data_IF_357976060041
#
_entry.id   IF_357976060041
#
_cell.length_a   1.000
_cell.length_b   1.000
_cell.length_c   1.000
_cell.angle_alpha   90.00
_cell.angle_beta   90.00
_cell.angle_gamma   90.00
#
_symmetry.space_group_name_H-M   'P 1'
#
loop_
_entity.id
_entity.type
_entity.pdbx_description
1 polymer ?
#
# COMPACT_ATOMS: atom_id res chain seq x y z
N UNK A 1 -36.05 -5.14 3.68
CA UNK A 1 -35.39 -6.14 3.13
C UNK A 1 -33.80 -6.16 3.22
N UNK A 2 -32.97 -4.81 3.50
CA UNK A 2 -31.94 -4.58 3.43
C UNK A 2 -31.20 -4.44 4.79
N UNK A 3 -31.75 -5.03 6.06
CA UNK A 3 -30.85 -4.73 7.52
C UNK A 3 -29.90 -6.00 7.67
N UNK A 4 -29.79 -6.98 6.74
CA UNK A 4 -28.61 -8.39 6.97
C UNK A 4 -27.41 -8.10 6.15
N UNK A 5 -27.31 -7.47 5.45
CA UNK A 5 -25.85 -7.62 4.63
C UNK A 5 -25.05 -6.38 4.71
N UNK A 6 -24.57 -5.24 5.61
CA UNK A 6 -24.24 -4.22 5.74
C UNK A 6 -23.22 -4.69 7.21
N UNK A 7 -22.26 -4.88 6.88
CA UNK A 7 -20.93 -5.12 8.04
C UNK A 7 -20.59 -3.42 8.28
N UNK A 8 -21.24 -2.80 8.88
CA UNK A 8 -20.48 -1.42 9.57
C UNK A 8 -19.37 -1.80 10.10
N UNK A 9 -17.99 -1.77 9.12
CA UNK A 9 -17.26 -1.46 10.28
C UNK A 9 -17.14 -0.27 11.15
N UNK A 10 -17.59 -0.20 12.33
CA UNK A 10 -17.47 0.93 13.27
C UNK A 10 -15.69 0.96 13.37
N UNK A 11 -15.31 2.29 13.34
CA UNK A 11 -13.39 2.41 13.52
C UNK A 11 -13.11 2.17 14.74
N UNK A 12 -13.87 0.99 15.58
CA UNK A 12 -13.49 0.32 16.14
C UNK A 12 -12.61 -1.35 15.99
N UNK A 13 -13.51 -1.69 14.95
CA UNK A 13 -12.53 -2.88 14.03
C UNK A 13 -11.71 -2.02 13.03
N UNK A 14 -10.28 -1.30 13.64
CA UNK A 14 -8.90 -1.56 13.08
C UNK A 14 -9.24 -2.36 12.16
N UNK A 15 -8.73 -1.62 10.89
CA UNK A 15 -7.89 -1.99 9.52
C UNK A 15 -6.68 -3.22 10.11
N UNK A 16 -7.14 -4.42 9.63
CA UNK A 16 -5.96 -5.13 10.54
C UNK A 16 -5.56 -5.52 8.90
N UNK A 17 -3.55 -5.49 8.56
CA UNK A 17 -3.74 -5.57 7.13
C UNK A 17 -2.71 -6.72 6.82
N UNK A 18 -3.19 -7.49 5.47
CA UNK A 18 -2.63 -8.66 4.96
C UNK A 18 -1.32 -9.01 4.89
N UNK A 19 -0.67 -10.48 5.09
CA UNK A 19 1.13 -10.47 4.88
C UNK A 19 1.25 -10.16 3.24
N UNK A 20 0.16 -10.08 2.41
CA UNK A 20 0.51 -9.25 1.35
C UNK A 20 1.20 -7.73 1.07
N UNK A 21 1.01 -7.07 2.27
CA UNK A 21 1.74 -6.14 2.58
C UNK A 21 3.39 -6.23 2.26
N UNK A 22 4.49 -6.78 2.58
CA UNK A 22 5.31 -6.75 2.50
C UNK A 22 5.85 -7.48 1.08
N UNK A 23 5.05 -7.79 0.20
CA UNK A 23 5.41 -8.99 -0.71
C UNK A 23 5.95 -7.77 -1.94
N UNK A 24 7.47 -7.93 -1.67
CA UNK A 24 8.93 -7.00 -2.45
C UNK A 24 8.25 -6.51 -3.52
N UNK A 25 7.94 -7.47 -4.41
CA UNK A 25 7.29 -7.25 -6.14
C UNK A 25 6.61 -5.96 -6.04
N UNK A 26 5.44 -6.59 -5.30
CA UNK A 26 4.28 -5.45 -4.99
C UNK A 26 4.84 -4.32 -4.88
N UNK A 27 5.52 -4.09 -3.50
CA UNK A 27 5.79 -2.73 -2.69
C UNK A 27 6.98 -2.04 -3.29
N UNK A 28 8.07 -2.34 -4.28
CA UNK A 28 8.76 -1.75 -4.38
C UNK A 28 9.40 -2.59 -6.36
N UNK A 29 8.21 -2.93 -7.07
CA UNK A 29 8.38 -3.31 -8.81
C UNK A 29 8.42 -1.83 -9.07
N UNK A 30 8.92 -1.28 -9.84
CA UNK A 30 9.20 0.17 -10.88
C UNK A 30 7.44 0.36 -11.23
N UNK A 31 7.35 1.32 -10.23
CA UNK A 31 5.85 2.31 -10.69
C UNK A 31 4.63 1.62 -9.24
N UNK A 32 5.44 1.18 -8.21
CA UNK A 32 4.56 0.70 -7.21
C UNK A 32 4.18 2.38 -6.23
N UNK A 33 2.46 1.93 -5.68
CA UNK A 33 2.00 3.15 -5.08
C UNK A 33 2.73 3.12 -3.45
N UNK A 34 3.19 2.22 -3.18
CA UNK A 34 4.34 2.83 -1.84
C UNK A 34 5.88 3.01 -2.34
N UNK A 35 6.25 3.00 -3.26
CA UNK A 35 7.19 4.07 -3.94
C UNK A 35 7.21 5.34 -3.99
N UNK A 36 5.42 5.71 -4.37
CA UNK A 36 5.42 7.05 -4.38
C UNK A 36 4.86 7.60 -3.21
N UNK A 37 4.61 6.35 -2.12
CA UNK A 37 4.35 7.54 -0.39
C UNK A 37 5.71 7.33 0.22
N UNK A 38 6.30 6.45 0.33
CA UNK A 38 7.63 6.27 1.08
C UNK A 38 8.61 7.52 -0.01
N UNK A 39 8.70 7.46 -0.96
CA UNK A 39 9.80 8.13 -2.18
C UNK A 39 9.37 8.91 -2.64
N UNK A 40 7.86 9.76 -2.33
CA UNK A 40 7.31 10.78 -3.45
C UNK A 40 8.12 11.84 -3.75
N UNK A 41 8.96 12.01 -2.89
CA UNK A 41 9.97 13.15 -3.09
C UNK A 41 11.24 13.18 -2.20
N UNK A 42 12.38 12.97 -2.40
CA UNK A 42 13.93 12.94 -2.03
C UNK A 42 14.25 11.66 -1.84
N UNK A 43 13.64 10.55 -1.17
CA UNK A 43 14.76 9.15 -1.12
C UNK A 43 15.29 8.76 -2.27
N UNK A 44 17.16 8.90 -1.68
CA UNK A 44 18.26 8.18 -2.70
C UNK A 44 17.88 6.76 -2.83
N UNK A 45 18.90 6.22 -3.95
CA UNK A 45 18.45 4.72 -4.26
C UNK A 45 19.12 4.11 -3.31
N UNK A 46 20.00 4.49 -2.14
CA UNK A 46 20.28 3.69 -0.97
C UNK A 46 19.28 3.54 0.13
N UNK A 47 18.37 4.61 0.57
CA UNK A 47 17.35 4.14 0.97
C UNK A 47 16.39 3.37 0.33
N UNK A 48 16.15 3.05 -1.17
CA UNK A 48 15.43 2.39 -1.29
C UNK A 48 15.58 0.78 -1.61
N UNK A 49 17.03 0.79 -2.12
CA UNK A 49 17.71 -0.42 -1.88
C UNK A 49 17.62 -0.96 -0.53
N UNK A 50 17.67 -0.65 1.24
CA UNK A 50 17.92 -0.54 2.40
C UNK A 50 16.55 -1.00 2.50
N UNK A 51 15.42 -0.41 2.55
CA UNK A 51 14.30 -0.54 2.73
C UNK A 51 13.81 -1.82 1.82
N UNK A 52 14.18 -1.84 0.56
CA UNK A 52 13.56 -3.51 0.23
C UNK A 52 13.99 -4.21 0.81
N UNK A 53 15.19 -4.66 1.31
CA UNK A 53 15.98 -5.73 1.78
C UNK A 53 15.70 -6.14 2.71
N UNK A 54 15.49 -4.91 3.96
CA UNK A 54 14.71 -5.40 5.36
C UNK A 54 13.23 -5.42 4.99
N UNK A 55 12.39 -5.13 4.14
CA UNK A 55 10.98 -5.97 4.19
C UNK A 55 11.27 -6.89 3.11
N UNK A 56 11.89 -7.65 2.21
CA UNK A 56 12.48 -8.76 2.36
C UNK A 56 12.64 -9.81 3.83
N UNK A 57 13.39 -9.19 4.04
CA UNK A 57 13.95 -10.15 5.75
C UNK A 57 12.94 -10.14 6.32
N UNK A 58 11.87 -9.07 6.58
CA UNK A 58 11.01 -9.18 7.52
C UNK A 58 9.73 -10.79 6.67
N UNK A 59 9.60 -10.58 5.54
CA UNK A 59 8.70 -11.51 5.07
C UNK A 59 9.05 -13.21 4.96
N UNK A 60 10.50 -13.19 5.53
CA UNK A 60 11.32 -14.83 4.89
C UNK A 60 10.94 -16.11 6.15
N UNK A 61 9.86 -15.45 7.06
CA UNK A 61 9.34 -15.92 7.63
C UNK A 61 7.65 -16.04 7.22
N UNK A 62 7.47 -17.16 6.19
CA UNK A 62 6.15 -17.10 5.90
C UNK A 62 5.29 -17.56 7.33
N UNK A 63 5.42 -18.02 7.82
CA UNK A 63 4.33 -18.44 9.28
C UNK A 63 4.02 -16.99 9.72
N UNK A 64 4.98 -16.64 10.29
CA UNK A 64 4.91 -15.48 11.24
C UNK A 64 6.27 -14.09 10.54
N UNK A 65 5.49 -13.80 9.50
CA UNK A 65 6.53 -12.54 9.18
C UNK A 65 5.69 -11.10 9.88
N UNK A 66 7.10 -10.36 9.57
CA UNK A 66 7.47 -9.43 10.30
C UNK A 66 6.31 -7.77 9.69
N UNK A 67 6.60 -7.24 10.28
CA UNK A 67 5.62 -5.64 10.14
C UNK A 67 6.19 -4.33 9.83
N UNK A 68 5.33 -3.55 9.02
CA UNK A 68 6.11 -2.18 9.62
C UNK A 68 6.92 -1.38 10.34
N UNK A 69 6.34 -2.27 11.66
CA UNK A 69 6.59 -1.74 12.80
C UNK A 69 8.10 -2.30 13.42
N UNK A 70 8.63 -3.18 12.61
CA UNK A 70 9.74 -4.23 12.97
C UNK A 70 10.81 -3.57 12.26
N UNK A 71 10.50 -2.68 11.38
CA UNK A 71 11.80 -2.21 10.10
C UNK A 71 12.66 -1.38 11.04
N UNK A 72 12.63 -0.30 12.43
CA UNK A 72 13.42 0.04 12.74
C UNK A 72 14.53 -1.15 13.55
N UNK A 73 13.65 -2.22 14.27
CA UNK A 73 14.50 -2.71 14.67
C UNK A 73 14.82 -3.84 14.34
N UNK A 74 14.76 -4.15 12.61
CA UNK A 74 16.09 -4.76 12.25
C UNK A 74 17.06 -4.30 11.83
N UNK A 75 17.24 -2.94 11.68
CA UNK A 75 18.85 -2.41 11.87
C UNK A 75 19.38 -1.97 13.11
N UNK A 76 18.34 -2.02 14.37
CA UNK A 76 18.96 -2.01 15.23
C UNK A 76 19.50 -2.92 15.94
N UNK A 77 18.69 -4.09 16.14
CA UNK A 77 19.12 -5.66 16.71
C UNK A 77 19.67 -6.84 16.11
N UNK A 78 20.44 -6.72 15.93
CA UNK A 78 21.31 -7.50 15.57
C UNK A 78 21.51 -9.53 15.35
N UNK A 79 20.57 -9.22 16.70
CA UNK A 79 20.23 -11.04 17.33
C UNK A 79 18.88 -10.99 16.50
N UNK A 80 17.84 -10.29 16.46
CA UNK A 80 16.75 -10.59 15.75
C UNK A 80 17.03 -10.37 14.00
N UNK A 81 17.51 -9.71 13.40
CA UNK A 81 18.03 -9.92 12.13
C UNK A 81 18.57 -11.09 12.13
N UNK A 82 19.13 -11.75 12.83
CA UNK A 82 20.41 -13.08 12.67
C UNK A 82 19.42 -14.05 12.67
N UNK A 83 18.62 -13.90 13.76
CA UNK A 83 16.84 -15.10 13.47
C UNK A 83 16.08 -15.00 12.33
N UNK A 84 15.70 -13.98 11.78
CA UNK A 84 15.14 -14.19 10.02
C UNK A 84 16.19 -13.90 9.08
N UNK A 85 17.40 -14.19 8.74
CA UNK A 85 17.98 -14.57 7.92
C UNK A 85 18.64 -15.98 7.92
N UNK A 86 18.17 -16.70 9.07
CA UNK A 86 18.58 -18.42 8.70
C UNK A 86 17.18 -18.74 7.64
N UNK A 87 15.58 -17.88 7.91
CA UNK A 87 14.75 -18.09 7.06
C UNK A 87 14.80 -17.48 5.31
N UNK A 88 16.42 -16.43 5.92
CA UNK A 88 16.23 -15.85 4.40
C UNK A 88 16.61 -16.48 3.22
N UNK A 89 15.82 -17.36 2.12
CA UNK A 89 16.07 -17.75 0.76
C UNK A 89 17.26 -17.29 0.10
N UNK A 90 16.43 -15.96 -0.45
CA UNK A 90 17.20 -15.28 -1.69
C UNK A 90 18.50 -15.08 -1.38
N UNK A 91 19.73 -15.10 -2.17
CA UNK A 91 21.05 -14.77 -1.85
C UNK A 91 21.66 -13.55 -2.04
N UNK A 92 21.01 -12.57 -3.07
CA UNK A 92 20.80 -11.18 -2.87
C UNK A 92 20.42 -10.22 -1.81
N UNK A 93 19.40 -11.01 -1.04
CA UNK A 93 18.48 -10.67 0.49
C UNK A 93 20.31 -10.53 1.61
N UNK A 94 20.44 -12.01 1.41
CA UNK A 94 21.55 -12.63 2.17
C UNK A 94 22.86 -11.46 2.06
N UNK A 95 23.33 -11.36 0.89
CA UNK A 95 24.69 -10.60 0.65
C UNK A 95 24.61 -9.41 0.76
N UNK A 96 23.01 -8.45 0.55
CA UNK A 96 23.10 -7.24 1.68
C UNK A 96 23.65 -6.97 2.65
N UNK A 97 22.88 -8.29 3.95
CA UNK A 97 23.63 -8.31 5.46
C UNK A 97 24.71 -8.58 5.07
N UNK A 98 25.24 -9.38 4.79
CA UNK A 98 26.76 -10.64 5.15
C UNK A 98 27.59 -9.42 4.51
N UNK A 99 27.50 -8.98 3.53
CA UNK A 99 28.74 -8.21 2.35
C UNK A 99 28.44 -6.78 2.52
N UNK A 100 26.91 -6.32 1.94
CA UNK A 100 27.01 -5.00 1.65
C UNK A 100 27.10 -4.16 3.11
N UNK A 101 25.98 -4.66 4.09
CA UNK A 101 26.08 -3.22 5.31
C UNK A 101 27.11 -4.13 6.26
N UNK A 102 27.58 -4.97 6.17
CA UNK A 102 28.93 -5.59 6.77
C UNK A 102 30.23 -4.60 6.39
N UNK A 103 30.14 -4.13 5.60
CA UNK A 103 31.35 -3.31 4.93
C UNK A 103 30.82 -1.87 5.02
N UNK A 104 29.79 -1.65 5.52
CA UNK A 104 29.61 0.36 5.53
C UNK A 104 30.24 0.40 7.13
N UNK A 105 30.84 1.36 6.61
CA UNK A 105 31.35 2.35 8.04
C UNK A 105 30.16 2.34 9.28
N UNK A 106 30.49 2.27 10.50
CA UNK A 106 29.36 2.87 11.78
C UNK A 106 29.21 4.03 11.39
N UNK A 107 29.39 4.87 11.17
CA UNK A 107 28.78 6.66 10.43
C UNK A 107 27.55 6.31 9.69
N UNK A 108 28.32 5.97 8.00
CA UNK A 108 27.31 5.89 7.38
C UNK A 108 26.20 4.83 7.49
N UNK A 109 26.29 3.66 8.44
CA UNK A 109 25.41 2.99 8.76
C UNK A 109 24.28 4.17 10.11
N UNK A 110 25.12 4.38 10.61
CA UNK A 110 24.24 5.53 11.35
C UNK A 110 23.19 6.48 11.26
N UNK A 111 23.41 6.77 10.02
CA UNK A 111 22.91 8.15 9.43
C UNK A 111 21.97 7.28 8.25
N UNK A 112 22.03 6.25 7.63
CA UNK A 112 20.93 5.49 7.00
C UNK A 112 20.41 4.73 7.57
N UNK A 113 20.34 4.42 9.37
CA UNK A 113 19.73 4.25 10.23
C UNK A 113 18.74 5.19 10.72
N UNK A 114 19.31 6.49 10.95
CA UNK A 114 18.51 7.19 11.83
C UNK A 114 17.78 7.81 10.58
N UNK A 115 17.83 7.88 9.75
CA UNK A 115 16.73 8.20 8.00
C UNK A 115 16.33 7.25 7.67
N UNK A 116 16.50 6.27 7.89
CA UNK A 116 15.11 5.19 7.62
C UNK A 116 14.43 5.45 8.71
N UNK A 117 14.76 5.29 10.61
CA UNK A 117 13.57 5.50 11.29
C UNK A 117 12.79 6.43 11.31
N UNK A 118 13.85 7.55 11.32
CA UNK A 118 12.64 9.12 10.96
C UNK A 118 11.70 8.90 10.21
N UNK A 119 11.42 8.26 8.77
CA UNK A 119 10.57 7.85 7.94
C UNK A 119 9.67 7.38 7.95
N UNK A 120 9.97 6.05 9.10
CA UNK A 120 9.19 4.85 9.07
C UNK A 120 8.07 5.29 10.67
N UNK A 121 9.43 6.00 11.51
CA UNK A 121 8.76 6.08 12.95
C UNK A 121 7.71 7.40 12.97
N UNK A 122 7.52 8.17 11.99
CA UNK A 122 6.57 9.23 12.02
C UNK A 122 5.27 8.20 11.89
N UNK A 123 5.11 6.89 11.53
CA UNK A 123 3.70 6.40 11.22
C UNK A 123 4.31 5.20 12.41
N UNK A 124 4.66 4.67 13.05
CA UNK A 124 4.86 3.95 14.13
C UNK A 124 4.25 4.32 15.75
N UNK A 125 4.56 5.76 15.63
CA UNK A 125 4.30 6.54 16.68
C UNK A 125 2.90 6.48 17.30
N UNK A 126 2.09 6.78 15.89
CA UNK A 126 0.99 7.19 16.17
C UNK A 126 0.46 5.46 16.45
N UNK A 127 -0.11 5.72 17.61
CA UNK A 127 -1.38 4.31 18.02
C UNK A 127 -1.76 3.50 17.10
N UNK A 128 -2.84 4.30 16.72
CA UNK A 128 -4.12 3.79 15.58
C UNK A 128 -3.39 3.60 14.41
N UNK A 129 -2.41 3.93 13.85
CA UNK A 129 -1.75 3.28 13.04
C UNK A 129 -0.77 2.23 13.19
N UNK A 130 0.06 2.17 14.22
CA UNK A 130 0.65 1.09 14.69
C UNK A 130 -0.25 0.17 14.53
N UNK A 131 -1.47 0.19 15.23
CA UNK A 131 -1.82 -1.15 15.25
C UNK A 131 -2.55 -1.78 14.00
N UNK A 132 -2.76 -0.91 12.88
CA UNK A 132 -3.07 -1.09 11.69
C UNK A 132 -1.58 -2.14 10.99
N UNK A 133 -0.53 -0.89 10.50
CA UNK A 133 0.60 -1.55 10.42
C UNK A 133 1.06 -2.86 10.88
N UNK A 134 1.04 -2.46 12.22
CA UNK A 134 1.74 -4.00 13.11
C UNK A 134 1.16 -4.87 13.26
N UNK A 135 0.00 -5.56 12.54
CA UNK A 135 -0.33 -6.37 11.82
C UNK A 135 0.63 -7.95 11.59
N UNK A 136 0.56 -8.52 11.63
CA UNK A 136 1.24 -9.63 11.15
C UNK A 136 0.40 -10.66 10.13
N UNK A 137 -0.84 -10.49 10.16
CA UNK A 137 -2.17 -11.07 9.65
C UNK A 137 -3.17 -9.93 9.63
N UNK A 138 -4.12 -10.22 8.57
CA UNK A 138 -5.13 -9.12 8.13
C UNK A 138 -6.16 -9.48 8.66
N UNK A 139 -7.36 -8.95 8.97
CA UNK A 139 -8.38 -9.38 9.38
C UNK A 139 -9.48 -8.85 8.28
N UNK A 140 -8.81 -8.22 6.79
CA UNK A 140 -9.88 -7.82 5.82
C UNK A 140 -8.98 -8.60 5.14
N UNK A 141 -10.20 -9.68 3.97
CA UNK A 141 -9.62 -9.90 2.95
C UNK A 141 -10.52 -9.31 1.59
N UNK A 142 -9.87 -8.54 0.95
CA UNK A 142 -10.28 -7.94 -0.15
C UNK A 142 -11.02 -8.87 -1.38
N UNK A 143 -10.00 -10.05 -1.72
CA UNK A 143 -10.79 -10.89 -2.76
C UNK A 143 -12.33 -11.43 -1.85
N UNK A 144 -12.44 -11.26 -0.97
CA UNK A 144 -14.17 -11.97 0.00
C UNK A 144 -14.72 -11.11 -0.19
N UNK A 145 -14.63 -9.58 0.21
CA UNK A 145 -14.92 -8.62 -0.16
C UNK A 145 -15.92 -8.20 -1.27
N UNK A 146 -15.12 -8.42 -2.68
CA UNK A 146 -14.89 -8.46 -3.52
C UNK A 146 -16.39 -9.11 -4.06
N UNK A 147 -15.65 -10.36 -3.95
CA UNK A 147 -16.56 -11.47 -4.57
C UNK A 147 -17.63 -11.78 -4.18
N UNK A 148 -17.69 -11.59 -2.52
CA UNK A 148 -19.33 -12.01 -2.30
C UNK A 148 -19.91 -10.51 -2.59
N UNK A 149 -19.55 -9.69 -2.86
CA UNK A 149 -20.03 -8.56 -3.15
C UNK A 149 -20.20 -7.79 -1.73
N UNK A 150 -19.69 -7.99 -0.62
CA UNK A 150 -19.52 -6.85 0.93
C UNK A 150 -19.69 -5.43 0.55
N UNK A 151 -19.92 -4.90 1.68
CA UNK A 151 -19.84 -3.11 1.94
C UNK A 151 -18.48 -2.99 2.34
N UNK A 152 -17.16 -2.36 1.60
CA UNK A 152 -16.48 -1.62 2.76
C UNK A 152 -16.59 -0.41 2.70
N UNK A 153 -16.58 0.30 4.17
CA UNK A 153 -16.49 1.36 4.40
C UNK A 153 -15.23 1.77 4.73
N UNK A 154 -14.31 2.82 4.35
CA UNK A 154 -13.39 3.54 4.63
C UNK A 154 -13.21 4.88 5.01
N UNK A 155 -12.79 5.01 6.47
CA UNK A 155 -12.65 6.73 7.23
C UNK A 155 -11.79 7.04 6.47
N UNK A 156 -11.41 7.85 5.75
CA UNK A 156 -9.82 8.39 5.60
C UNK A 156 -9.84 9.96 5.81
N UNK A 157 -11.00 10.60 6.65
CA UNK A 157 -10.98 11.49 7.66
C UNK A 157 -9.38 12.83 7.60
N UNK A 158 -8.86 13.47 7.21
CA UNK A 158 -7.22 13.95 7.62
C UNK A 158 -7.30 14.59 9.18
N UNK A 159 -8.48 14.95 9.32
CA UNK A 159 -8.67 15.57 10.90
C UNK A 159 -8.31 14.85 11.99
N UNK A 160 -8.91 13.74 11.71
CA UNK A 160 -9.14 12.41 12.41
C UNK A 160 -7.55 11.99 12.51
N UNK A 161 -7.30 11.85 11.54
CA UNK A 161 -6.34 10.82 11.25
C UNK A 161 -4.49 11.33 10.90
N UNK A 162 -4.86 12.48 10.31
CA UNK A 162 -3.38 13.48 10.00
C UNK A 162 -3.38 12.95 8.52
N UNK A 163 -3.14 13.95 7.80
CA UNK A 163 -3.11 14.56 6.54
C UNK A 163 -2.29 12.68 6.02
N UNK A 164 -1.00 12.71 6.03
CA UNK A 164 0.23 11.99 5.84
C UNK A 164 -0.61 9.85 6.24
N UNK A 165 -0.94 10.21 7.46
CA UNK A 165 -1.99 8.72 7.91
C UNK A 165 -2.60 8.30 6.74
N UNK A 166 -3.77 9.36 6.36
CA UNK A 166 -4.78 9.46 5.19
C UNK A 166 -4.33 9.03 4.47
N UNK A 167 -3.09 9.19 3.65
CA UNK A 167 -2.85 9.40 2.51
C UNK A 167 -1.90 7.49 2.25
N UNK A 168 -1.27 7.24 3.29
CA UNK A 168 -0.85 6.24 3.44
C UNK A 168 -1.69 5.08 3.29
N UNK A 169 -2.80 5.06 4.55
CA UNK A 169 -4.17 4.05 4.02
C UNK A 169 -4.85 3.80 3.06
N UNK A 170 -5.34 5.60 2.10
CA UNK A 170 -6.09 5.42 0.80
C UNK A 170 -4.89 4.78 0.27
N UNK A 171 -3.82 4.62 0.23
CA UNK A 171 -2.40 4.28 -0.80
C UNK A 171 -2.91 2.70 -0.78
N UNK A 172 -2.46 2.10 0.15
CA UNK A 172 -2.46 0.74 0.94
C UNK A 172 -4.10 -0.02 0.23
N UNK A 173 -5.18 0.72 0.79
CA UNK A 173 -6.45 0.07 0.42
C UNK A 173 -6.49 -0.13 -1.07
N UNK A 174 -6.36 0.53 -1.86
CA UNK A 174 -6.18 1.38 -3.35
C UNK A 174 -5.68 0.09 -4.06
N UNK A 175 -4.36 -0.31 -3.44
CA UNK A 175 -3.35 -1.06 -4.16
C UNK A 175 -4.01 -2.64 -3.64
N UNK A 176 -4.39 -3.07 -2.26
CA UNK A 176 -4.79 -3.87 -2.06
C UNK A 176 -6.50 -4.16 -2.77
N UNK A 177 -7.06 -2.92 -3.15
CA UNK A 177 -8.58 -3.87 -4.00
C UNK A 177 -8.19 -3.93 -5.43
N UNK A 178 -6.72 -2.97 -5.80
CA UNK A 178 -6.02 -3.29 -7.66
C UNK A 178 -6.22 -4.89 -7.39
N UNK A 179 -5.50 -5.49 -6.72
CA UNK A 179 -4.61 -6.68 -6.13
C UNK A 179 -5.91 -7.97 -6.30
N UNK A 180 -6.95 -7.13 -5.94
CA UNK A 180 -7.92 -8.18 -5.74
C UNK A 180 -8.69 -8.19 -6.71
N UNK A 181 -8.59 -6.66 -7.38
CA UNK A 181 -8.94 -6.77 -8.87
C UNK A 181 -8.67 -7.65 -9.97
N UNK A 182 -7.35 -7.93 -10.28
CA UNK A 182 -6.29 -8.33 -11.00
C UNK A 182 -6.40 -10.09 -10.57
N UNK A 183 -6.38 -10.50 -9.50
CA UNK A 183 -6.56 -12.07 -8.99
C UNK A 183 -7.74 -12.46 -9.68
N UNK A 184 -9.02 -11.44 -9.90
CA UNK A 184 -10.38 -11.92 -10.26
C UNK A 184 -10.56 -12.57 -12.20
N UNK A 185 -9.25 -11.68 -12.79
CA UNK A 185 -8.93 -12.31 -14.13
C UNK A 185 -8.23 -13.47 -14.16
N UNK A 186 -7.95 -13.87 -13.43
CA UNK A 186 -7.12 -15.67 -13.22
C UNK A 186 -8.24 -16.32 -13.06
N UNK A 187 -9.85 -15.58 -12.91
CA UNK A 187 -10.87 -16.93 -12.31
C UNK A 187 -11.24 -17.12 -13.81
N UNK A 188 -11.40 -17.97 -13.88
CA UNK A 188 -12.38 -18.96 -15.33
C UNK A 188 -13.31 -18.59 -15.73
N UNK A 189 -14.54 -17.87 -14.71
CA UNK A 189 -15.85 -17.61 -15.28
C UNK A 189 -15.84 -16.04 -15.11
N UNK A 190 -16.02 -15.56 -16.39
CA UNK A 190 -16.06 -13.89 -16.34
C UNK A 190 -17.55 -13.77 -16.11
N UNK A 191 -18.32 -14.66 -16.27
CA UNK A 191 -20.12 -14.23 -16.39
C UNK A 191 -20.35 -14.51 -14.76
N UNK A 192 -19.52 -15.18 -13.60
CA UNK A 192 -20.00 -15.29 -12.50
C UNK A 192 -19.35 -14.13 -11.25
N UNK A 193 -18.37 -12.84 -12.42
CA UNK A 193 -17.99 -12.05 -11.48
C UNK A 193 -19.07 -10.84 -11.25
N UNK A 194 -18.93 -10.75 -9.89
CA UNK A 194 -19.89 -9.63 -9.35
C UNK A 194 -19.11 -8.17 -9.82
N UNK A 195 -19.73 -7.27 -10.03
CA UNK A 195 -19.75 -6.11 -10.17
C UNK A 195 -19.38 -5.04 -8.53
N UNK A 196 -18.34 -4.72 -8.89
CA UNK A 196 -17.74 -4.00 -7.38
C UNK A 196 -17.65 -2.55 -7.53
N UNK A 197 -18.32 -1.73 -7.14
CA UNK A 197 -18.73 -0.30 -6.91
C UNK A 197 -17.34 0.46 -6.26
N UNK A 198 -16.22 0.78 -5.89
CA UNK A 198 -15.19 1.92 -5.45
C UNK A 198 -15.50 3.21 -5.27
N UNK A 199 -16.10 3.84 -4.67
CA UNK A 199 -16.52 5.37 -4.36
C UNK A 199 -15.66 6.24 -4.08
N UNK A 200 -14.93 6.75 -4.24
CA UNK A 200 -13.57 7.81 -3.95
C UNK A 200 -14.05 9.34 -3.92
N UNK A 201 -14.47 9.75 -2.97
CA UNK A 201 -14.94 11.66 -2.80
C UNK A 201 -13.35 12.47 -2.84
N UNK A 202 -12.06 11.74 -2.33
CA UNK A 202 -11.18 12.62 -2.18
C UNK A 202 -9.96 11.85 -3.28
N UNK A 203 -10.29 11.66 -4.35
CA UNK A 203 -9.35 10.88 -4.85
C UNK A 203 -8.07 11.03 -5.10
N UNK A 204 -7.67 12.12 -5.52
CA UNK A 204 -6.70 13.20 -6.18
C UNK A 204 -5.40 13.34 -4.53
N UNK A 205 -6.35 12.94 -3.27
CA UNK A 205 -4.95 12.23 -2.26
C UNK A 205 -4.36 11.15 -2.22
N UNK A 206 -4.50 10.13 -3.22
CA UNK A 206 -4.60 8.81 -3.46
C UNK A 206 -4.02 8.55 -5.05
N UNK A 207 -4.11 9.58 -5.38
CA UNK A 207 -3.84 8.81 -7.03
C UNK A 207 -2.29 8.26 -7.62
N UNK A 208 -2.09 7.50 -7.58
CA UNK A 208 -0.74 6.65 -8.42
C UNK A 208 -1.12 6.13 -9.53
N UNK A 209 -0.25 5.61 -9.93
CA UNK A 209 0.34 5.06 -11.18
C UNK A 209 -0.55 4.23 -11.60
N UNK A 210 -0.75 3.17 -10.47
CA UNK A 210 -1.87 1.88 -10.26
C UNK A 210 -3.36 2.11 -10.44
N UNK A 211 -4.15 3.42 -9.84
CA UNK A 211 -5.01 3.87 -10.06
C UNK A 211 -5.65 4.30 -11.48
N UNK A 212 -4.52 5.27 -12.12
CA UNK A 212 -4.52 5.03 -13.54
C UNK A 212 -4.55 3.99 -14.48
N UNK A 213 -3.58 2.66 -14.04
CA UNK A 213 -3.48 1.12 -14.64
C UNK A 213 -5.09 0.93 -14.35
N UNK A 214 -5.54 0.96 -13.10
CA UNK A 214 -7.01 0.38 -12.96
C UNK A 214 -8.15 1.37 -13.39
N UNK A 215 -7.78 2.00 -13.39
CA UNK A 215 -8.97 3.32 -14.69
C UNK A 215 -8.70 2.57 -16.25
N UNK A 216 -7.78 2.41 -16.60
CA UNK A 216 -7.36 1.73 -18.34
C UNK A 216 -8.13 0.88 -18.30
N UNK A 217 -7.78 -0.35 -17.19
CA UNK A 217 -8.29 -1.73 -17.10
C UNK A 217 -9.46 -2.69 -16.07
N UNK A 218 -9.62 -1.64 -15.82
CA UNK A 218 -10.76 -1.85 -15.16
C UNK A 218 -12.11 -2.27 -15.36
N UNK A 219 -12.47 -2.50 -16.36
CA UNK A 219 -13.96 -3.01 -17.04
C UNK A 219 -13.41 -4.82 -17.43
N UNK A 220 -12.05 -4.85 -17.42
CA UNK A 220 -11.77 -6.59 -17.35
C UNK A 220 -12.03 -7.10 -15.78
N UNK A 221 -11.93 -6.38 -15.22
CA UNK A 221 -11.94 -7.03 -13.65
C UNK A 221 -13.19 -6.57 -13.08
N UNK A 222 -14.45 -6.07 -13.60
CA UNK A 222 -15.56 -6.18 -13.14
C UNK A 222 -15.93 -4.57 -12.02
N UNK A 223 -14.84 -3.59 -11.85
CA UNK A 223 -14.31 -2.58 -11.13
C UNK A 223 -14.43 -1.50 -11.60
N UNK A 224 -16.08 -1.22 -10.76
CA UNK A 224 -16.05 0.11 -11.40
C UNK A 224 -15.76 1.57 -9.85
N UNK A 225 -14.84 2.65 -11.02
CA UNK A 225 -14.79 3.54 -10.30
C UNK A 225 -15.65 4.48 -10.38
N UNK A 226 -16.05 4.97 -9.19
CA UNK A 226 -16.85 6.41 -9.53
C UNK A 226 -15.83 7.65 -8.63
N UNK A 227 -15.46 8.28 -8.80
CA UNK A 227 -14.35 9.55 -8.33
C UNK A 227 -15.14 10.76 -8.26
N UNK A 228 -15.63 11.47 -7.31
CA UNK A 228 -16.17 12.50 -7.23
C UNK A 228 -15.17 13.92 -7.28
N UNK A 229 -14.91 14.86 -8.05
CA UNK A 229 -13.93 15.86 -8.63
C UNK A 229 -14.73 17.05 -8.17
N UNK A 230 -13.81 17.88 -6.92
CA UNK A 230 -13.79 18.81 -6.99
C UNK A 230 -13.39 19.83 -8.04
N UNK A 231 -13.90 20.48 -8.68
CA UNK A 231 -13.53 21.64 -9.72
C UNK A 231 -11.90 22.22 -9.49
N UNK A 232 -11.19 22.11 -8.49
CA UNK A 232 -10.06 23.54 -7.95
C UNK A 232 -9.20 22.28 -8.00
N UNK A 233 -8.43 21.50 -9.21
CA UNK A 233 -7.21 20.56 -9.22
C UNK A 233 -6.66 21.98 -10.31
N UNK A 234 -5.44 22.79 -9.32
CA UNK A 234 -4.70 23.33 -10.04
C UNK A 234 -3.22 21.78 -10.92
N UNK A 235 -3.29 23.08 -11.91
CA UNK A 235 -2.24 22.07 -12.60
C UNK A 235 -0.83 20.79 -12.50
N UNK A 236 -0.90 19.69 -11.55
CA UNK A 236 -0.19 19.19 -10.87
C UNK A 236 -0.52 17.58 -11.51
N UNK A 237 -2.17 17.70 -12.04
CA UNK A 237 -2.42 16.18 -12.46
C UNK A 237 -2.67 16.01 -14.70
N UNK A 238 -2.68 17.25 -14.85
CA UNK A 238 -2.32 17.48 -16.23
C UNK A 238 -1.10 17.10 -17.04
N UNK A 239 -0.30 16.65 -15.91
CA UNK A 239 1.09 15.96 -16.49
C UNK A 239 1.28 14.66 -16.97
N UNK A 240 0.25 14.22 -16.33
CA UNK A 240 -0.16 12.75 -16.55
C UNK A 240 -1.21 12.79 -17.77
N UNK A 241 -0.76 12.07 -19.21
CA UNK A 241 -1.63 12.13 -20.11
C UNK A 241 -2.66 11.42 -20.24
N UNK A 242 -3.05 10.42 -19.48
CA UNK A 242 -3.87 9.54 -19.17
C UNK A 242 -4.60 9.36 -18.37
N UNK A 243 -4.38 10.89 -17.35
CA UNK A 243 -5.34 11.03 -15.96
C UNK A 243 -5.97 12.30 -16.78
N UNK A 244 -5.12 12.99 -17.36
CA UNK A 244 -5.85 14.80 -18.15
C UNK A 244 -6.81 13.58 -18.83
N UNK A 245 -6.87 13.24 -19.55
CA UNK A 245 -7.56 12.62 -20.60
C UNK A 245 -9.19 12.72 -20.16
N UNK A 246 -8.69 11.29 -19.02
CA UNK A 246 -10.03 10.87 -18.42
C UNK A 246 -10.24 11.90 -17.65
N UNK A 247 -9.79 13.51 -17.44
CA UNK A 247 -10.11 14.14 -16.34
C UNK A 247 -11.56 15.08 -17.47
N UNK A 248 -10.74 15.19 -18.44
CA UNK A 248 -11.10 15.61 -19.44
C UNK A 248 -12.81 15.28 -20.13
N UNK A 249 -12.78 14.15 -20.62
CA UNK A 249 -13.83 13.13 -20.92
C UNK A 249 -15.01 13.55 -19.84
N UNK A 250 -14.76 13.03 -18.68
CA UNK A 250 -15.52 12.67 -17.26
C UNK A 250 -16.16 14.29 -17.24
N UNK A 251 -15.40 15.25 -17.57
CA UNK A 251 -15.83 17.31 -17.46
C UNK A 251 -17.06 16.92 -18.45
N UNK A 252 -16.25 17.06 -19.59
CA UNK A 252 -17.32 16.76 -21.15
C UNK A 252 -18.40 16.38 -21.12
N UNK A 253 -18.72 14.79 -20.34
CA UNK A 253 -19.87 14.40 -19.94
C UNK A 253 -20.68 15.03 -19.07
N UNK A 254 -20.23 15.63 -18.50
CA UNK A 254 -20.79 16.90 -16.97
C UNK A 254 -21.10 17.94 -17.55
N UNK A 255 -21.18 18.13 -18.76
CA UNK A 255 -21.33 19.84 -19.57
C UNK A 255 -22.73 19.25 -20.28
N UNK A 256 -22.82 18.17 -20.57
CA UNK A 256 -23.99 18.22 -21.92
C UNK A 256 -25.10 17.06 -20.59
#
# INVERSE_FOLDING_TARGET
MFQNRAKVFRQKKLLKCSNHFLNGKVLFGRGSSLQKLFLAEHLGPVFEHSMRNAMLTLMADEANPGTLVDIPRIFTDPTFVRQLLIKVTDPLVRDFWEKEMLKMSEQTKSEMIGYLVSKVGRFVENSMMRNIIGQSRSGIDFNDIMNNGKILLVNLSKGRIGEMNSALLGLIITAKLQMAAFRRAEERNEESRRDFYLYMDEFQNFTTDSIATILAEARKYRLNLILNFWLNISNRYLTNPILSTLIIATLMLSYY
#
